data_IF_947738904358
#
_entry.id   IF_947738904358
#
_cell.length_a   1.000
_cell.length_b   1.000
_cell.length_c   1.000
_cell.angle_alpha   90.00
_cell.angle_beta   90.00
_cell.angle_gamma   90.00
#
_symmetry.space_group_name_H-M   'P 1'
#
loop_
_entity.id
_entity.type
_entity.pdbx_description
1 polymer ?
#
# COMPACT_ATOMS: atom_id res chain seq x y z
N UNK A 1 30.47 -36.44 -5.91
CA UNK A 1 30.23 -35.14 -5.13
C UNK A 1 30.46 -33.93 -6.46
N UNK A 2 29.33 -33.72 -6.62
CA UNK A 2 29.06 -32.83 -7.74
C UNK A 2 28.70 -31.09 -7.07
N UNK A 3 30.09 -30.41 -7.47
CA UNK A 3 30.19 -29.02 -6.74
C UNK A 3 28.84 -28.21 -7.94
N UNK A 4 28.22 -27.85 -7.40
CA UNK A 4 27.22 -26.53 -8.43
C UNK A 4 27.58 -25.25 -7.81
N UNK A 5 28.09 -25.00 -9.25
CA UNK A 5 28.10 -23.16 -9.15
C UNK A 5 26.97 -22.62 -8.92
N UNK A 6 27.44 -21.56 -7.86
CA UNK A 6 26.40 -20.57 -7.63
C UNK A 6 26.69 -19.35 -8.69
N UNK A 7 25.67 -19.23 -9.56
CA UNK A 7 25.67 -17.86 -10.06
C UNK A 7 25.54 -16.87 -9.64
N UNK A 8 26.26 -15.62 -8.99
CA UNK A 8 25.84 -14.57 -8.74
C UNK A 8 25.89 -13.84 -9.66
N UNK A 9 24.31 -13.56 -8.97
CA UNK A 9 23.28 -12.50 -9.92
C UNK A 9 23.50 -11.23 -9.85
N UNK A 10 24.97 -10.45 -10.49
CA UNK A 10 25.01 -9.22 -10.64
C UNK A 10 23.93 -7.74 -10.00
N UNK A 11 24.14 -7.47 -9.01
CA UNK A 11 23.35 -6.33 -8.80
C UNK A 11 23.61 -5.33 -9.57
N UNK A 12 22.73 -4.74 -10.55
CA UNK A 12 22.73 -3.73 -11.40
C UNK A 12 22.64 -2.41 -10.61
N UNK A 13 23.53 -1.82 -9.84
CA UNK A 13 23.22 -0.47 -9.55
C UNK A 13 23.17 0.03 -10.60
N UNK A 14 22.06 0.82 -10.67
CA UNK A 14 21.74 2.27 -12.13
C UNK A 14 22.37 3.28 -10.95
N UNK A 15 23.59 3.82 -11.81
CA UNK A 15 23.82 5.35 -11.58
C UNK A 15 22.79 6.22 -11.82
N UNK A 16 23.27 7.13 -11.31
CA UNK A 16 22.27 8.68 -10.70
C UNK A 16 21.89 9.18 -11.92
N UNK A 17 20.43 9.57 -12.16
CA UNK A 17 20.17 10.31 -12.97
C UNK A 17 18.64 11.03 -12.24
N UNK A 18 18.19 12.11 -11.65
CA UNK A 18 17.74 12.80 -11.01
C UNK A 18 16.03 12.42 -11.84
N UNK A 19 15.38 10.84 -10.87
CA UNK A 19 14.32 10.33 -11.97
C UNK A 19 13.75 10.26 -10.38
N UNK A 20 11.92 10.44 -10.40
CA UNK A 20 11.46 10.72 -9.46
C UNK A 20 11.09 9.64 -8.68
N UNK A 21 11.24 9.51 -7.58
CA UNK A 21 11.09 8.25 -7.05
C UNK A 21 9.69 8.13 -5.99
N UNK A 22 9.13 6.95 -6.61
CA UNK A 22 7.88 6.64 -5.55
C UNK A 22 8.21 6.39 -4.26
N UNK A 23 9.41 6.31 -3.62
CA UNK A 23 9.80 5.62 -2.33
C UNK A 23 10.38 7.08 -1.37
N UNK A 24 10.24 8.26 -2.10
CA UNK A 24 10.62 8.90 -1.11
C UNK A 24 9.92 10.77 -2.13
N UNK A 25 8.68 10.68 -1.67
CA UNK A 25 8.13 11.91 -1.68
C UNK A 25 8.47 12.93 -1.09
N UNK A 26 8.41 14.37 -1.46
CA UNK A 26 8.76 15.79 -0.88
C UNK A 26 7.40 16.09 0.20
N UNK A 27 7.97 16.64 1.25
CA UNK A 27 7.49 16.55 2.06
C UNK A 27 6.19 17.62 2.26
N UNK A 28 4.87 16.67 2.75
CA UNK A 28 3.80 17.77 2.33
C UNK A 28 2.95 16.41 0.85
N UNK A 29 3.41 15.73 0.53
CA UNK A 29 3.00 15.08 -0.17
C UNK A 29 3.25 13.12 -0.17
N UNK A 30 2.40 12.21 -0.86
CA UNK A 30 2.24 10.99 -0.62
C UNK A 30 1.94 10.60 -2.20
N UNK A 31 3.28 9.52 -2.69
CA UNK A 31 2.80 8.95 -3.79
C UNK A 31 1.43 8.50 -3.83
N UNK A 32 1.11 7.74 -5.20
CA UNK A 32 -0.37 7.27 -5.42
C UNK A 32 0.27 6.25 -6.99
N UNK A 33 0.10 5.19 -6.82
CA UNK A 33 0.25 4.34 -8.32
C UNK A 33 -0.96 4.58 -9.26
N UNK A 34 -0.96 4.91 -10.77
CA UNK A 34 -2.07 5.31 -11.47
C UNK A 34 -2.96 3.81 -11.19
N UNK A 35 -2.19 2.78 -10.96
CA UNK A 35 -2.84 1.49 -10.66
C UNK A 35 -3.89 1.46 -9.79
N UNK A 36 -3.75 1.89 -8.58
CA UNK A 36 -4.47 2.35 -7.70
C UNK A 36 -6.08 3.02 -7.72
N UNK A 37 -5.81 4.08 -8.68
CA UNK A 37 -7.34 4.51 -9.61
C UNK A 37 -7.65 3.58 -10.63
N UNK A 38 -7.56 3.12 -10.95
CA UNK A 38 -7.69 2.19 -12.21
C UNK A 38 -7.97 1.22 -11.82
N UNK A 39 -7.03 0.16 -11.44
CA UNK A 39 -7.54 -1.11 -11.19
C UNK A 39 -8.24 -1.70 -9.62
N UNK A 40 -8.05 -0.51 -8.38
CA UNK A 40 -8.46 -0.97 -7.25
C UNK A 40 -9.33 0.27 -6.99
N UNK A 41 -9.69 1.27 -8.18
CA UNK A 41 -10.56 2.21 -8.15
C UNK A 41 -11.11 2.78 -6.76
N UNK A 42 -9.81 3.12 -6.65
CA UNK A 42 -9.54 4.21 -5.42
C UNK A 42 -10.02 5.42 -5.12
N UNK A 43 -10.57 6.45 -4.64
CA UNK A 43 -11.00 7.55 -4.96
C UNK A 43 -10.53 8.29 -3.92
N UNK A 44 -11.02 9.77 -4.21
CA UNK A 44 -10.61 11.03 -3.13
C UNK A 44 -11.45 11.94 -2.66
N UNK A 45 -11.74 12.16 -1.62
CA UNK A 45 -10.72 12.20 -0.90
C UNK A 45 -10.64 10.50 0.33
N UNK A 46 -9.04 10.24 0.55
CA UNK A 46 -8.96 9.04 0.59
C UNK A 46 -9.48 8.91 1.90
N UNK A 47 -10.30 7.83 2.45
CA UNK A 47 -11.18 8.33 3.97
C UNK A 47 -10.33 7.74 4.74
N UNK A 48 -10.90 8.89 6.26
CA UNK A 48 -10.05 8.40 6.93
C UNK A 48 -9.50 6.73 7.74
N UNK A 49 -10.64 6.29 7.61
CA UNK A 49 -10.44 4.84 8.13
C UNK A 49 -9.04 3.95 7.48
N UNK A 50 -8.92 4.24 5.80
CA UNK A 50 -7.51 3.91 5.47
C UNK A 50 -6.46 4.30 6.00
N UNK A 51 -5.89 5.64 6.36
CA UNK A 51 -5.40 6.58 6.33
C UNK A 51 -4.26 5.99 7.98
N UNK A 52 -5.61 5.70 8.97
CA UNK A 52 -5.52 5.35 9.95
C UNK A 52 -4.89 4.00 10.17
N UNK A 53 -5.35 3.29 9.26
CA UNK A 53 -4.87 2.10 9.27
C UNK A 53 -3.64 1.67 8.74
N UNK A 54 -3.44 2.45 7.62
CA UNK A 54 -2.67 2.52 7.35
C UNK A 54 -0.97 3.37 8.05
N UNK A 55 -1.59 3.89 9.16
CA UNK A 55 -0.48 4.49 10.36
C UNK A 55 -0.39 3.57 11.19
N UNK A 56 -1.16 3.15 11.09
CA UNK A 56 -1.20 1.95 12.47
C UNK A 56 -0.33 0.61 11.95
N UNK A 57 0.12 0.47 11.01
CA UNK A 57 0.78 -0.56 9.92
C UNK A 57 2.04 -0.09 9.67
N UNK A 58 2.16 1.23 10.13
CA UNK A 58 3.93 1.75 10.28
C UNK A 58 3.96 1.86 8.01
N UNK A 59 2.69 2.13 7.42
CA UNK A 59 2.73 2.12 6.02
C UNK A 59 2.68 2.83 5.19
N UNK A 60 3.00 3.42 4.35
CA UNK A 60 2.79 4.21 3.23
C UNK A 60 1.88 3.54 2.35
N UNK A 61 1.23 4.30 1.29
CA UNK A 61 0.44 3.76 0.49
C UNK A 61 0.73 2.91 -0.75
N UNK A 62 1.71 3.80 -1.04
CA UNK A 62 2.64 3.20 -2.22
C UNK A 62 3.57 1.78 -1.47
N UNK A 63 3.48 1.97 -0.49
CA UNK A 63 3.94 0.38 -0.13
C UNK A 63 3.12 -1.01 -0.20
N UNK A 64 1.65 -1.00 -0.39
CA UNK A 64 0.62 -1.74 -0.79
C UNK A 64 0.42 -2.15 -1.71
N UNK A 65 0.84 -3.56 -2.69
CA UNK A 65 0.20 -3.97 -3.70
C UNK A 65 -1.26 -3.62 -4.42
N UNK A 66 -1.12 -3.87 -5.51
CA UNK A 66 -2.63 -3.82 -5.92
C UNK A 66 -4.07 -4.77 -5.21
N UNK A 67 -3.51 -5.91 -5.23
CA UNK A 67 -3.95 -6.80 -4.09
C UNK A 67 -4.61 -6.58 -2.83
N UNK A 68 -3.33 -6.06 -2.05
CA UNK A 68 -4.05 -5.84 -0.43
C UNK A 68 -4.83 -4.42 -0.58
N UNK A 69 -4.58 -3.40 -1.81
CA UNK A 69 -5.59 -2.70 -1.62
C UNK A 69 -6.65 -3.06 -1.87
N UNK A 70 -7.15 -3.80 -3.22
CA UNK A 70 -8.32 -4.14 -3.22
C UNK A 70 -9.34 -4.73 -2.44
N UNK A 71 -8.43 -5.86 -1.51
CA UNK A 71 -8.92 -6.23 -0.75
C UNK A 71 -9.25 -5.65 0.86
N UNK A 72 -8.21 -4.64 1.13
CA UNK A 72 -8.76 -3.58 1.99
C UNK A 72 -9.97 -2.92 1.80
N UNK A 73 -9.95 -2.04 0.35
CA UNK A 73 -11.01 -1.28 -0.03
C UNK A 73 -12.73 -2.29 -0.18
N UNK A 74 -12.39 -3.63 -0.66
CA UNK A 74 -13.63 -4.45 -0.15
C UNK A 74 -13.95 -4.90 0.99
N UNK A 75 -13.10 -5.01 2.23
CA UNK A 75 -13.80 -4.67 3.54
C UNK A 75 -14.28 -3.45 3.72
N UNK A 76 -13.73 -2.49 3.27
CA UNK A 76 -14.25 -1.55 4.15
C UNK A 76 -15.40 -0.92 3.24
N UNK A 77 -15.65 -1.33 2.39
CA UNK A 77 -17.43 -1.09 1.23
C UNK A 77 -17.59 -2.14 2.08
N UNK A 78 -17.09 -3.45 2.46
CA UNK A 78 -18.42 -4.14 2.73
C UNK A 78 -18.91 -3.86 4.19
N UNK A 79 -17.86 -3.58 5.11
CA UNK A 79 -18.25 -3.22 6.07
C UNK A 79 -19.30 -1.59 6.62
N UNK A 80 -19.27 -0.39 5.35
CA UNK A 80 -20.24 0.19 5.45
C UNK A 80 -21.45 -0.47 4.95
N UNK A 81 -21.54 -1.17 3.96
CA UNK A 81 -22.84 -2.00 4.12
C UNK A 81 -23.75 -2.73 4.80
N UNK A 82 -22.53 -3.17 6.05
CA UNK A 82 -22.99 -3.96 6.89
C UNK A 82 -23.52 -3.05 8.32
N UNK A 83 -22.95 -1.74 8.10
CA UNK A 83 -23.64 -0.69 9.05
C UNK A 83 -22.30 -1.14 10.23
N UNK A 84 -21.22 -1.60 9.98
CA UNK A 84 -19.90 -1.42 10.57
C UNK A 84 -18.89 -0.66 10.87
N UNK A 85 -18.48 -0.05 11.92
CA UNK A 85 -17.76 0.34 12.04
C UNK A 85 -16.43 -0.36 12.68
N UNK A 86 -15.27 -0.35 11.59
CA UNK A 86 -14.34 -0.52 11.18
C UNK A 86 -12.80 0.02 12.48
N UNK A 87 -12.69 0.06 13.53
CA UNK A 87 -11.24 0.54 13.84
C UNK A 87 -9.86 -0.26 13.01
N UNK A 88 -8.94 0.44 13.39
CA UNK A 88 -7.71 0.51 13.10
C UNK A 88 -7.23 -1.29 13.52
N UNK A 89 -7.33 -1.48 15.02
CA UNK A 89 -7.59 -2.42 15.71
C UNK A 89 -8.20 -3.99 14.88
N UNK A 90 -9.45 -3.92 14.36
CA UNK A 90 -9.96 -4.66 13.61
C UNK A 90 -9.16 -5.16 12.44
N UNK A 91 -8.98 -4.09 11.57
CA UNK A 91 -7.92 -4.37 10.67
C UNK A 91 -6.34 -5.12 10.89
N UNK A 92 -6.25 -5.17 12.55
CA UNK A 92 -4.68 -5.78 12.79
C UNK A 92 -5.49 -7.02 13.02
N UNK A 93 -6.38 -7.88 13.54
CA UNK A 93 -6.95 -8.76 13.81
C UNK A 93 -6.86 -9.27 12.00
N UNK A 94 -7.37 -8.93 11.06
CA UNK A 94 -7.27 -9.37 9.85
C UNK A 94 -6.24 -9.42 9.36
N UNK A 95 -5.24 -8.62 9.10
CA UNK A 95 -4.41 -8.33 8.48
C UNK A 95 -2.72 -8.52 9.04
N UNK A 96 -1.69 -8.74 8.43
CA UNK A 96 -0.27 -8.33 9.07
C UNK A 96 0.46 -7.69 7.69
N UNK A 97 2.09 -7.52 8.08
CA UNK A 97 2.54 -6.68 7.58
C UNK A 97 3.70 -8.30 7.44
N UNK A 98 3.74 -8.34 6.20
CA UNK A 98 5.34 -9.40 5.68
C UNK A 98 6.22 -8.92 5.69
N UNK A 99 7.29 -8.61 5.88
CA UNK A 99 8.36 -8.35 5.67
C UNK A 99 8.98 -8.76 4.45
N UNK A 100 9.53 -8.70 2.81
CA UNK A 100 9.92 -8.97 1.87
C UNK A 100 11.35 -9.02 1.56
N UNK A 101 12.07 -9.73 1.38
CA UNK A 101 12.94 -10.09 0.92
C UNK A 101 13.85 -9.25 -0.03
N UNK A 102 12.82 -8.13 -0.05
CA UNK A 102 13.71 -6.54 -1.10
C UNK A 102 13.80 -5.70 -0.14
N UNK A 103 14.94 -5.33 0.07
CA UNK A 103 15.08 -4.41 1.21
C UNK A 103 14.07 -3.21 1.22
N UNK A 104 13.54 -3.31 3.19
CA UNK A 104 12.68 -2.32 3.31
C UNK A 104 11.22 -2.60 3.39
N UNK A 105 10.97 -2.97 2.52
CA UNK A 105 9.87 -3.35 1.73
C UNK A 105 8.78 -4.38 2.64
N UNK A 106 7.70 -3.79 3.48
CA UNK A 106 6.87 -4.55 4.25
C UNK A 106 5.45 -4.72 3.19
N UNK A 107 4.75 -5.45 2.99
CA UNK A 107 3.53 -5.83 2.47
C UNK A 107 2.33 -6.19 3.63
N UNK A 108 1.61 -5.52 3.64
CA UNK A 108 0.27 -5.74 4.04
C UNK A 108 -0.23 -7.05 3.14
N UNK A 109 -1.28 -8.22 4.14
CA UNK A 109 -1.22 -9.46 3.77
C UNK A 109 -2.35 -9.89 4.78
N UNK A 110 -3.52 -10.59 4.30
CA UNK A 110 -4.02 -11.29 5.09
C UNK A 110 -3.58 -12.84 6.34
N UNK A 111 -3.97 -12.47 7.23
CA UNK A 111 -3.14 -13.68 7.93
C UNK A 111 -4.31 -14.71 7.81
N UNK A 112 -3.29 -15.88 8.30
CA UNK A 112 -4.08 -17.50 7.48
C UNK A 112 -5.21 -17.39 8.07
N UNK A 113 -6.11 -18.01 7.28
CA UNK A 113 -7.74 -18.08 7.28
C UNK A 113 -8.54 -17.02 7.65
N UNK A 114 -7.86 -15.71 7.60
CA UNK A 114 -8.53 -14.47 7.69
C UNK A 114 -9.14 -13.59 5.92
N UNK A 115 -8.64 -14.35 5.35
CA UNK A 115 -9.04 -13.58 3.96
C UNK A 115 -10.48 -13.82 3.62
N UNK A 116 -11.14 -12.50 3.59
CA UNK A 116 -12.65 -12.62 3.35
C UNK A 116 -13.07 -12.37 1.64
N UNK A 117 -12.22 -11.89 1.14
CA UNK A 117 -13.08 -11.82 -0.17
C UNK A 117 -11.60 -12.49 -1.24
N UNK A 118 -12.33 -13.25 -2.33
CA UNK A 118 -11.74 -13.79 -3.10
C UNK A 118 -11.67 -13.79 -4.31
N UNK A 119 -10.87 -14.44 -4.98
CA UNK A 119 -10.91 -14.14 -6.91
C UNK A 119 -10.09 -12.71 -7.41
N UNK A 120 -9.08 -12.34 -6.09
CA UNK A 120 -8.55 -11.12 -6.93
C UNK A 120 -7.34 -11.47 -8.17
N UNK A 121 -7.49 -10.59 -8.71
CA UNK A 121 -6.52 -10.33 -9.94
C UNK A 121 -5.10 -10.21 -9.29
N UNK A 122 -3.92 -11.19 -9.17
CA UNK A 122 -3.35 -10.90 -7.96
C UNK A 122 -1.80 -10.56 -9.33
N UNK A 123 -1.72 -10.26 -10.55
CA UNK A 123 -0.72 -10.19 -11.35
C UNK A 123 -0.98 -9.19 -12.06
N UNK A 124 -0.90 -7.76 -12.11
CA UNK A 124 -0.98 -6.75 -12.57
C UNK A 124 0.21 -6.36 -12.79
N UNK A 125 1.14 -7.06 -13.76
CA UNK A 125 2.28 -6.83 -14.30
C UNK A 125 3.16 -5.36 -14.40
N UNK A 126 4.03 -4.49 -14.18
CA UNK A 126 3.77 -3.37 -14.20
C UNK A 126 3.37 -2.09 -13.57
N UNK A 127 2.57 -2.81 -12.42
CA UNK A 127 1.38 -1.88 -11.79
C UNK A 127 1.83 -0.73 -10.85
N UNK A 128 3.56 -0.70 -10.73
CA UNK A 128 3.74 0.39 -9.94
C UNK A 128 4.94 1.22 -11.05
N UNK A 129 4.42 1.34 -12.47
CA UNK A 129 5.51 1.65 -13.32
C UNK A 129 5.02 3.47 -13.70
N UNK A 130 3.65 3.54 -12.87
CA UNK A 130 3.70 4.97 -12.95
C UNK A 130 2.79 5.24 -11.90
N UNK A 131 3.22 6.62 -11.75
CA UNK A 131 2.43 7.18 -10.07
C UNK A 131 2.55 8.69 -10.44
N UNK A 132 1.93 9.31 -9.46
CA UNK A 132 1.29 10.51 -9.49
C UNK A 132 1.94 10.89 -7.52
N UNK A 133 2.40 12.50 -7.72
CA UNK A 133 2.53 12.69 -6.33
C UNK A 133 1.02 13.63 -5.96
N UNK A 134 0.59 13.41 -4.47
CA UNK A 134 -0.70 14.05 -4.34
C UNK A 134 -0.01 14.79 -2.83
N UNK A 135 -0.62 16.34 -2.99
CA UNK A 135 -0.62 17.01 -1.78
C UNK A 135 -1.44 16.49 -0.91
N UNK A 136 -0.49 16.22 0.49
CA UNK A 136 -1.51 16.42 1.81
C UNK A 136 -2.64 17.27 2.00
N UNK A 137 -3.58 17.42 1.71
CA UNK A 137 -4.74 18.08 2.17
C UNK A 137 -6.26 17.45 2.02
N UNK A 138 -7.69 18.13 1.97
CA UNK A 138 -8.38 18.32 2.12
C UNK A 138 -9.61 17.37 1.04
N UNK A 139 -8.46 17.74 0.02
CA UNK A 139 -8.94 17.17 -1.25
C UNK A 139 -8.38 15.77 -1.60
N UNK A 140 -7.03 15.57 -1.41
CA UNK A 140 -6.54 14.24 -1.30
C UNK A 140 -6.66 13.39 -0.19
N UNK A 141 -6.99 13.63 1.11
CA UNK A 141 -7.27 12.65 2.49
C UNK A 141 -8.29 13.33 3.17
N UNK A 142 -9.19 12.41 3.82
CA UNK A 142 -10.50 12.72 4.71
C UNK A 142 -9.48 14.24 6.04
N UNK A 143 -10.36 15.37 6.19
CA UNK A 143 -10.28 16.56 6.99
C UNK A 143 -9.44 15.67 8.08
N UNK A 144 -10.03 14.91 8.90
CA UNK A 144 -9.98 14.49 9.69
C UNK A 144 -8.42 13.50 10.10
N UNK A 145 -7.83 13.31 9.27
CA UNK A 145 -6.95 12.27 9.44
C UNK A 145 -5.80 13.06 8.74
N UNK A 146 -6.00 14.36 8.60
CA UNK A 146 -4.18 15.69 8.27
C UNK A 146 -3.47 15.47 9.57
N UNK A 147 -4.43 15.10 11.06
CA UNK A 147 -3.52 15.46 12.13
C UNK A 147 -2.54 14.53 12.09
N UNK A 148 -2.16 13.31 11.59
CA UNK A 148 -1.55 12.41 11.58
C UNK A 148 -0.28 12.63 10.87
N UNK A 149 -0.34 13.45 9.64
CA UNK A 149 0.64 14.17 8.86
C UNK A 149 1.52 15.26 9.34
N UNK A 150 0.85 15.46 10.48
CA UNK A 150 1.55 16.99 11.01
C UNK A 150 3.15 16.65 12.31
N UNK A 151 3.27 15.52 12.63
CA UNK A 151 4.11 15.20 13.69
C UNK A 151 5.01 14.16 13.46
N UNK A 152 5.47 13.97 12.10
CA UNK A 152 6.34 12.96 11.81
C UNK A 152 7.99 14.10 11.26
#
# INVERSE_FOLDING_TARGET
MTSRKRSSKKRRKRTGTLYASAEDPAEGFFTCYEAFLTLCRMWFPIPEAIVRTLDRFELSISQLNVAALQNFLGVLVLSYELGMDLSPEDFEGLWSTRKTSIDYSSRMAPKKHMSIIQGHTSNAKGWFERFFYFRIDGASVEENSLPLFRGK
#
